data_IF_093296110124
#
_entry.id   IF_093296110124
#
_cell.length_a   1.000
_cell.length_b   1.000
_cell.length_c   1.000
_cell.angle_alpha   90.00
_cell.angle_beta   90.00
_cell.angle_gamma   90.00
#
_symmetry.space_group_name_H-M   'P 1'
#
loop_
_entity.id
_entity.type
_entity.pdbx_description
1 polymer ?
#
# COMPACT_ATOMS: atom_id res chain seq x y z
N UNK A 1 11.79 8.48 -21.40
CA UNK A 1 11.43 9.91 -21.24
C UNK A 1 11.17 10.06 -20.29
N UNK A 2 11.91 11.44 -19.55
CA UNK A 2 11.86 12.64 -19.70
C UNK A 2 10.20 12.87 -19.17
N UNK A 3 9.92 12.84 -17.92
CA UNK A 3 8.66 13.34 -17.37
C UNK A 3 8.90 14.14 -16.38
N UNK A 4 9.59 14.94 -16.38
CA UNK A 4 9.73 16.73 -14.98
C UNK A 4 10.15 15.57 -13.66
N UNK A 5 11.31 16.17 -13.99
CA UNK A 5 11.63 15.81 -11.99
C UNK A 5 11.65 17.39 -11.51
N UNK A 6 10.05 17.93 -11.38
CA UNK A 6 9.83 19.27 -10.76
C UNK A 6 9.86 18.94 -9.18
N UNK A 7 10.86 19.57 -8.70
CA UNK A 7 11.37 19.41 -7.67
C UNK A 7 10.17 19.46 -6.17
N UNK A 8 10.03 19.23 -5.28
CA UNK A 8 9.26 19.21 -3.89
C UNK A 8 9.30 20.47 -3.39
N UNK A 9 8.28 21.40 -3.69
CA UNK A 9 8.55 22.64 -2.99
C UNK A 9 7.82 23.02 -1.89
N UNK A 10 8.66 23.17 -0.45
CA UNK A 10 7.96 23.38 0.61
C UNK A 10 7.95 24.84 0.60
N UNK A 11 6.71 25.61 1.54
CA UNK A 11 6.43 26.66 1.23
C UNK A 11 6.43 27.42 2.84
N UNK A 12 7.06 27.87 3.16
CA UNK A 12 7.28 28.98 4.40
C UNK A 12 5.82 29.16 4.75
N UNK A 13 5.63 29.02 5.95
CA UNK A 13 4.19 29.81 6.51
C UNK A 13 4.63 30.07 8.04
N UNK A 14 3.78 31.33 8.25
CA UNK A 14 3.84 32.18 9.58
C UNK A 14 2.69 31.99 10.33
N UNK A 15 2.38 31.29 11.34
CA UNK A 15 1.97 31.00 12.27
C UNK A 15 1.56 32.00 13.57
N UNK A 16 0.84 32.99 14.13
CA UNK A 16 0.77 33.60 15.32
C UNK A 16 0.79 32.77 16.32
N UNK A 17 1.70 32.99 17.71
CA UNK A 17 2.15 32.45 18.60
C UNK A 17 0.61 32.60 19.14
N UNK A 18 -0.06 33.98 19.81
CA UNK A 18 -0.67 34.49 20.76
C UNK A 18 -2.35 33.19 20.00
N UNK A 19 -2.47 33.55 18.57
CA UNK A 19 -4.00 33.09 17.85
C UNK A 19 -3.20 31.99 17.09
N UNK A 20 -3.02 30.88 17.33
CA UNK A 20 -2.49 29.81 16.05
C UNK A 20 -3.50 29.45 14.82
N UNK A 21 -4.98 30.02 14.55
CA UNK A 21 -5.12 29.93 13.70
C UNK A 21 -5.16 31.60 12.53
N UNK A 22 -4.48 32.06 12.94
CA UNK A 22 -3.88 33.24 12.61
C UNK A 22 -2.68 32.97 11.51
N UNK A 23 -2.75 31.88 10.27
CA UNK A 23 -1.11 31.89 9.34
C UNK A 23 -1.38 32.87 8.57
N UNK A 24 -0.18 32.97 7.63
CA UNK A 24 0.08 33.90 6.67
C UNK A 24 1.38 32.52 5.96
N UNK A 25 1.40 33.28 4.73
CA UNK A 25 2.40 32.75 4.19
C UNK A 25 3.95 33.76 4.11
N UNK A 26 5.09 33.52 3.87
CA UNK A 26 5.80 34.24 4.36
C UNK A 26 6.32 35.23 3.74
N UNK A 27 5.60 35.19 2.01
CA UNK A 27 5.73 36.14 1.31
C UNK A 27 4.95 37.29 1.52
N UNK A 28 3.70 36.98 1.89
CA UNK A 28 2.67 38.10 2.56
C UNK A 28 3.19 38.72 4.16
N UNK A 29 4.42 38.06 5.11
CA UNK A 29 4.59 38.83 6.11
C UNK A 29 5.87 39.43 5.61
N UNK A 30 6.51 39.00 4.61
CA UNK A 30 7.68 40.32 4.20
C UNK A 30 7.18 41.25 3.65
N UNK A 31 6.07 41.43 2.79
CA UNK A 31 5.61 42.57 2.32
C UNK A 31 4.47 42.95 3.21
N UNK A 32 3.80 42.63 4.53
CA UNK A 32 3.19 43.04 5.20
C UNK A 32 3.14 44.21 5.67
N UNK A 33 2.53 45.69 5.69
CA UNK A 33 2.82 46.65 6.91
C UNK A 33 2.75 46.52 8.20
N UNK A 34 3.67 47.57 9.09
CA UNK A 34 3.80 47.03 10.18
C UNK A 34 2.92 46.98 10.93
N UNK A 35 1.82 47.40 10.87
CA UNK A 35 0.46 46.81 11.75
C UNK A 35 -0.36 46.09 11.56
N UNK A 36 0.00 45.00 10.18
CA UNK A 36 -0.10 43.67 9.77
C UNK A 36 0.44 42.51 10.83
N UNK A 37 1.89 43.07 10.21
CA UNK A 37 3.24 41.83 10.81
C UNK A 37 2.98 41.92 12.81
N UNK A 38 2.69 43.39 13.02
CA UNK A 38 2.90 43.26 14.60
C UNK A 38 1.65 42.28 15.24
N UNK A 39 0.70 41.97 14.70
CA UNK A 39 -0.42 41.19 14.36
C UNK A 39 0.02 39.34 15.23
N UNK A 40 1.31 39.59 14.54
CA UNK A 40 2.33 38.00 14.75
C UNK A 40 3.31 38.10 15.86
N UNK A 41 3.31 39.43 16.73
CA UNK A 41 4.12 39.63 17.68
C UNK A 41 5.47 41.02 17.05
N UNK A 42 5.91 41.97 17.76
CA UNK A 42 6.77 42.56 17.67
C UNK A 42 7.94 42.02 17.29
N UNK A 43 8.52 42.01 16.38
CA UNK A 43 9.78 41.57 15.91
C UNK A 43 9.62 40.10 14.89
N UNK A 44 8.18 40.07 14.73
CA UNK A 44 7.74 38.28 14.08
C UNK A 44 8.96 38.04 12.73
N UNK A 45 9.37 39.12 11.84
CA UNK A 45 10.32 38.86 11.54
C UNK A 45 11.42 38.04 11.67
N UNK A 46 12.01 38.83 12.57
CA UNK A 46 13.04 38.91 13.10
C UNK A 46 12.96 37.39 14.16
N UNK A 47 11.95 37.01 14.49
CA UNK A 47 11.65 35.89 15.09
C UNK A 47 11.49 34.24 14.16
N UNK A 48 10.79 34.95 12.90
CA UNK A 48 11.16 33.59 11.66
C UNK A 48 12.53 33.17 11.44
N UNK A 49 13.44 34.55 11.24
CA UNK A 49 14.85 34.18 10.89
C UNK A 49 15.40 33.62 11.93
N UNK A 50 15.23 33.58 13.40
CA UNK A 50 15.79 33.16 14.45
C UNK A 50 15.37 31.62 14.17
N UNK A 51 14.21 31.37 14.21
CA UNK A 51 13.63 29.77 14.15
C UNK A 51 14.41 29.17 12.89
N UNK A 52 14.24 29.74 11.42
CA UNK A 52 15.25 29.18 10.56
C UNK A 52 16.33 28.59 10.74
N UNK A 53 16.96 29.77 11.39
CA UNK A 53 18.83 29.67 11.76
C UNK A 53 18.98 28.33 12.74
N UNK A 54 17.67 28.12 13.86
CA UNK A 54 17.30 26.93 14.80
C UNK A 54 17.50 25.35 13.69
N UNK A 55 16.38 25.71 12.88
CA UNK A 55 16.01 24.79 12.34
C UNK A 55 17.30 24.23 11.36
N UNK A 56 17.83 25.14 10.78
CA UNK A 56 19.10 24.78 10.25
C UNK A 56 19.82 23.99 10.51
N UNK A 57 19.74 23.86 12.35
CA UNK A 57 21.02 23.27 12.92
C UNK A 57 20.74 21.83 12.90
N UNK A 58 19.17 21.53 13.43
CA UNK A 58 18.99 20.68 13.53
C UNK A 58 18.90 19.40 11.95
N UNK A 59 18.35 20.31 10.99
CA UNK A 59 18.14 20.14 9.42
C UNK A 59 18.92 21.26 8.44
N UNK A 60 20.12 20.55 8.15
CA UNK A 60 21.41 21.58 6.72
C UNK A 60 20.35 21.90 5.58
N UNK A 61 19.77 21.07 5.20
CA UNK A 61 18.88 21.93 3.91
C UNK A 61 18.28 23.56 4.00
N UNK A 62 17.54 23.99 5.23
CA UNK A 62 17.03 24.93 5.42
C UNK A 62 17.94 26.10 5.28
N UNK A 63 19.29 25.45 5.52
CA UNK A 63 20.74 26.92 5.30
C UNK A 63 20.25 27.40 3.60
N UNK A 64 19.69 26.79 3.09
CA UNK A 64 19.21 27.37 1.31
C UNK A 64 18.21 28.75 1.53
N UNK A 65 17.37 28.39 2.06
CA UNK A 65 16.40 29.00 2.04
C UNK A 65 17.13 30.29 3.20
N UNK A 66 18.01 30.28 4.02
CA UNK A 66 18.62 31.43 4.95
C UNK A 66 19.31 32.90 3.36
N UNK A 67 19.55 31.67 2.80
CA UNK A 67 20.57 32.43 1.58
C UNK A 67 19.67 34.08 0.77
N UNK A 68 18.94 33.60 1.00
CA UNK A 68 17.47 34.44 0.60
C UNK A 68 17.42 35.85 1.54
N UNK A 69 17.32 37.02 1.24
CA UNK A 69 16.96 38.18 1.86
C UNK A 69 15.77 37.70 2.86
N UNK A 70 14.70 37.38 1.84
CA UNK A 70 13.22 37.29 2.15
C UNK A 70 13.05 35.45 1.68
N UNK A 71 12.78 34.95 3.03
CA UNK A 71 13.02 33.13 2.57
C UNK A 71 11.44 33.07 2.43
N UNK A 72 11.45 32.58 1.21
CA UNK A 72 9.91 32.12 1.04
C UNK A 72 9.36 30.60 0.43
N UNK A 73 10.11 29.81 0.09
CA UNK A 73 9.82 28.91 -0.05
C UNK A 73 11.65 27.90 0.15
N UNK A 74 11.51 26.31 -0.23
CA UNK A 74 12.75 26.17 -0.49
C UNK A 74 12.27 24.48 -1.23
N UNK A 75 12.73 24.62 -2.08
CA UNK A 75 12.61 23.61 -3.17
C UNK A 75 13.85 21.86 -2.62
N UNK A 76 13.16 20.94 -2.55
CA UNK A 76 13.49 19.51 -1.70
C UNK A 76 13.79 18.74 -2.97
N UNK A 77 14.61 17.82 -2.57
CA UNK A 77 14.66 16.88 -3.31
C UNK A 77 14.35 15.39 -2.93
N UNK A 78 14.44 14.33 -3.50
CA UNK A 78 13.26 13.29 -2.55
C UNK A 78 14.32 12.54 -1.41
N UNK A 79 15.46 12.56 -1.31
CA UNK A 79 15.71 12.43 0.33
C UNK A 79 15.70 13.28 1.14
N UNK A 80 15.36 14.70 0.92
CA UNK A 80 14.94 15.72 1.62
C UNK A 80 13.55 15.19 1.82
N UNK A 81 12.66 15.07 1.23
CA UNK A 81 11.03 14.62 1.24
C UNK A 81 10.91 13.52 2.25
N UNK A 82 12.11 12.76 2.38
CA UNK A 82 12.21 11.39 3.05
C UNK A 82 12.73 11.87 4.62
N UNK A 83 13.14 12.47 4.77
CA UNK A 83 14.28 12.97 5.98
C UNK A 83 13.05 13.81 6.65
N UNK A 84 11.54 14.51 6.40
CA UNK A 84 10.79 15.30 6.94
C UNK A 84 9.57 14.17 6.87
N UNK A 85 9.43 12.72 6.71
CA UNK A 85 8.63 11.68 6.20
C UNK A 85 9.11 11.18 7.61
N UNK A 86 10.11 10.92 8.16
CA UNK A 86 11.32 10.64 9.16
C UNK A 86 11.45 11.09 10.72
N UNK A 87 12.26 11.22 11.32
CA UNK A 87 12.14 11.88 12.68
C UNK A 87 13.12 13.05 12.62
N UNK A 88 13.20 13.51 11.27
CA UNK A 88 13.89 14.63 11.25
C UNK A 88 12.51 16.08 11.12
N UNK A 89 11.37 15.25 11.06
CA UNK A 89 10.34 16.25 11.30
C UNK A 89 10.14 16.53 12.82
N UNK A 90 10.06 15.77 13.82
CA UNK A 90 10.05 16.18 14.78
C UNK A 90 11.20 16.81 15.15
N UNK A 91 12.34 16.66 14.95
CA UNK A 91 13.20 17.90 15.49
C UNK A 91 13.48 19.06 15.17
N UNK A 92 12.74 19.37 13.76
CA UNK A 92 11.66 20.62 13.41
C UNK A 92 10.67 21.07 14.34
N UNK A 93 10.06 20.26 14.09
CA UNK A 93 9.23 20.77 15.67
C UNK A 93 9.12 21.57 16.47
N UNK A 94 10.54 20.49 17.60
CA UNK A 94 11.13 21.00 18.89
C UNK A 94 12.04 22.24 17.99
N UNK A 95 12.70 22.73 16.84
CA UNK A 95 12.89 23.90 17.03
C UNK A 95 12.32 24.89 16.39
N UNK A 96 11.08 24.53 16.58
CA UNK A 96 9.50 25.25 16.35
C UNK A 96 9.14 25.69 14.67
N UNK A 97 9.76 24.96 14.12
CA UNK A 97 9.28 24.57 12.40
C UNK A 97 8.44 22.92 12.07
N UNK A 98 7.17 23.38 12.22
CA UNK A 98 5.97 22.48 12.24
C UNK A 98 6.09 22.18 11.07
N UNK A 99 6.43 20.96 10.48
CA UNK A 99 5.90 20.51 8.64
C UNK A 99 4.57 19.81 8.38
N UNK A 100 4.04 20.40 7.42
CA UNK A 100 2.23 20.21 7.66
C UNK A 100 2.68 20.20 6.16
N UNK A 101 1.91 18.53 5.84
CA UNK A 101 1.44 17.92 4.88
C UNK A 101 0.35 17.89 4.54
N UNK A 102 0.00 18.40 3.00
CA UNK A 102 -1.84 18.66 2.96
C UNK A 102 -2.33 17.33 2.88
N UNK A 103 -3.49 17.05 2.45
CA UNK A 103 -4.25 15.80 3.41
C UNK A 103 -4.01 14.87 1.55
N UNK A 104 -3.58 15.26 0.40
CA UNK A 104 -3.61 14.75 -0.75
C UNK A 104 -2.26 14.48 -1.03
N UNK A 105 -1.10 14.85 -0.44
CA UNK A 105 0.03 14.79 -0.89
C UNK A 105 0.71 13.44 -0.51
N UNK A 106 0.96 12.64 0.43
CA UNK A 106 1.59 11.61 0.78
C UNK A 106 0.72 10.26 0.59
N UNK A 107 0.40 9.99 -0.75
CA UNK A 107 -0.83 8.50 -0.66
C UNK A 107 0.60 6.99 -0.24
N UNK A 108 -0.02 6.11 0.75
CA UNK A 108 0.53 4.58 0.92
C UNK A 108 0.15 3.96 -0.25
N UNK A 109 0.56 2.87 -0.68
CA UNK A 109 0.65 1.95 -0.99
C UNK A 109 -0.23 1.08 -0.70
N UNK A 110 -1.12 0.63 -0.50
CA UNK A 110 -2.01 -1.14 -0.05
C UNK A 110 -2.03 -2.05 -1.22
N UNK A 111 -0.88 -2.93 -0.47
CA UNK A 111 -0.69 -4.07 -0.88
C UNK A 111 -1.78 -5.60 -0.61
N UNK A 112 -2.30 -5.92 -1.72
CA UNK A 112 -3.52 -7.10 -1.38
C UNK A 112 -2.67 -8.10 -2.22
N UNK A 113 -2.87 -9.42 -1.05
CA UNK A 113 -2.11 -10.65 -1.73
C UNK A 113 -2.81 -11.53 -2.63
N UNK A 114 -2.60 -11.99 -3.70
CA UNK A 114 -3.45 -12.47 -4.85
C UNK A 114 -2.69 -13.36 -5.05
N UNK A 115 -3.26 -14.89 -5.04
CA UNK A 115 -2.80 -16.13 -5.80
C UNK A 115 -3.36 -16.18 -7.16
N UNK A 116 -3.27 -17.09 -7.84
CA UNK A 116 -3.13 -16.98 -9.37
C UNK A 116 -2.76 -18.51 -9.64
N UNK A 117 -3.42 -19.20 -10.34
CA UNK A 117 -3.40 -20.30 -10.79
C UNK A 117 -3.34 -20.48 -12.27
N UNK A 118 -2.48 -19.31 -12.66
CA UNK A 118 -2.31 -19.34 -14.28
C UNK A 118 -2.07 -20.69 -15.04
N UNK A 119 -0.82 -21.28 -14.07
CA UNK A 119 -0.01 -22.46 -14.50
C UNK A 119 -0.55 -23.57 -14.66
N UNK A 120 -1.54 -23.73 -14.16
CA UNK A 120 -2.63 -25.02 -13.97
C UNK A 120 -3.31 -25.32 -15.68
N UNK A 121 -2.12 -25.57 -16.23
CA UNK A 121 -2.28 -26.26 -17.67
C UNK A 121 -3.63 -27.13 -17.23
N UNK A 122 -4.61 -26.89 -17.86
CA UNK A 122 -5.67 -27.25 -18.53
C UNK A 122 -5.65 -28.69 -19.35
N UNK A 123 -4.85 -29.14 -19.61
CA UNK A 123 -4.17 -30.25 -20.30
C UNK A 123 -4.65 -31.41 -20.64
N UNK A 124 -5.55 -31.10 -19.11
CA UNK A 124 -6.61 -32.68 -19.07
C UNK A 124 -7.84 -32.18 -17.68
N UNK A 125 -8.92 -32.15 -18.22
CA UNK A 125 -9.75 -32.03 -17.27
C UNK A 125 -10.18 -33.46 -16.47
N UNK A 126 -9.90 -33.15 -15.25
CA UNK A 126 -9.97 -34.28 -13.71
C UNK A 126 -8.53 -34.43 -13.17
N UNK A 127 -7.65 -33.62 -13.27
CA UNK A 127 -6.32 -34.60 -12.49
C UNK A 127 -6.07 -32.96 -11.97
N UNK A 128 -6.41 -32.55 -10.97
CA UNK A 128 -5.96 -31.69 -10.20
C UNK A 128 -4.72 -32.07 -8.64
N UNK A 129 -3.68 -32.36 -9.07
CA UNK A 129 -2.87 -32.68 -8.01
C UNK A 129 -2.68 -31.24 -6.58
N UNK A 130 -2.96 -31.52 -5.93
CA UNK A 130 -3.43 -30.93 -4.34
C UNK A 130 -1.35 -30.20 -4.29
N UNK A 131 -0.39 -31.06 -4.85
CA UNK A 131 0.89 -30.59 -4.93
C UNK A 131 1.04 -29.51 -5.64
N UNK A 132 0.35 -29.38 -6.76
CA UNK A 132 0.65 -28.56 -7.79
C UNK A 132 1.66 -27.43 -7.11
N UNK A 133 1.76 -26.48 -7.82
CA UNK A 133 2.60 -25.01 -7.32
C UNK A 133 1.81 -24.21 -8.10
N UNK A 134 0.83 -22.96 -7.35
CA UNK A 134 0.82 -21.97 -7.18
C UNK A 134 1.51 -20.46 -7.08
N UNK A 135 1.46 -19.76 -7.69
CA UNK A 135 1.92 -18.69 -7.50
C UNK A 135 1.54 -17.12 -6.99
N UNK A 136 1.85 -16.96 -5.45
CA UNK A 136 1.56 -15.90 -4.42
C UNK A 136 1.93 -14.78 -5.34
N UNK A 137 1.75 -13.47 -6.00
CA UNK A 137 1.49 -12.09 -5.70
C UNK A 137 1.22 -11.57 -4.85
N UNK A 138 1.74 -10.05 -4.74
CA UNK A 138 0.94 -9.33 -4.27
C UNK A 138 0.98 -7.99 -5.27
N UNK A 139 -0.49 -7.65 -5.40
CA UNK A 139 -1.34 -6.39 -6.30
C UNK A 139 -0.88 -5.06 -5.36
N UNK A 140 -0.73 -4.19 -5.97
CA UNK A 140 -0.50 -3.05 -5.02
C UNK A 140 -1.47 -1.92 -5.28
N UNK A 141 -2.49 -1.39 -4.87
CA UNK A 141 -3.62 0.12 -4.91
C UNK A 141 -2.96 1.25 -4.35
N UNK A 142 -2.99 1.62 -5.21
CA UNK A 142 -3.05 3.58 -4.78
C UNK A 142 -4.69 4.41 -5.04
N UNK A 143 -5.11 4.84 -3.55
CA UNK A 143 -6.16 5.35 -3.39
C UNK A 143 -7.50 4.32 -4.45
N UNK A 144 -7.37 2.91 -3.91
CA UNK A 144 -8.15 2.02 -4.72
C UNK A 144 -8.14 1.73 -5.90
N UNK A 145 -7.21 2.31 -7.05
CA UNK A 145 -6.79 1.78 -8.49
C UNK A 145 -5.68 0.78 -8.32
N UNK A 146 -6.00 -0.26 -9.09
CA UNK A 146 -4.46 -0.62 -9.27
C UNK A 146 -3.40 0.14 -10.04
N UNK A 147 -2.14 -0.21 -9.46
CA UNK A 147 -0.51 0.03 -10.44
C UNK A 147 -0.23 -0.80 -11.37
N UNK A 148 -0.09 -0.68 -12.36
CA UNK A 148 0.19 -1.08 -13.56
C UNK A 148 1.89 -1.54 -13.74
N UNK A 149 2.20 -2.82 -14.58
CA UNK A 149 3.53 -3.11 -14.48
C UNK A 149 4.41 -2.07 -13.94
N UNK A 150 4.36 -0.67 -15.46
CA UNK A 150 5.21 0.01 -15.54
C UNK A 150 5.15 1.15 -14.01
N UNK A 151 4.69 1.50 -13.42
CA UNK A 151 4.15 1.76 -12.38
C UNK A 151 4.64 1.62 -11.31
N UNK A 152 4.68 0.12 -10.75
CA UNK A 152 5.51 -0.62 -9.96
C UNK A 152 6.88 -0.63 -10.57
N UNK A 153 7.65 -0.95 -11.43
CA UNK A 153 8.69 -0.74 -11.87
C UNK A 153 9.54 0.39 -11.68
N UNK A 154 9.03 1.25 -12.05
CA UNK A 154 9.03 2.88 -11.29
C UNK A 154 9.32 3.17 -9.87
N UNK A 155 8.35 2.81 -9.35
CA UNK A 155 8.30 2.62 -7.61
C UNK A 155 9.71 1.39 -7.24
N UNK A 156 10.05 0.69 -7.85
CA UNK A 156 10.90 -0.70 -7.38
C UNK A 156 12.23 0.06 -8.36
N UNK A 157 12.27 0.78 -9.20
CA UNK A 157 13.66 1.50 -10.05
C UNK A 157 14.02 3.25 -8.69
N UNK A 158 13.30 3.60 -8.12
CA UNK A 158 13.45 4.68 -7.70
C UNK A 158 13.94 4.68 -6.40
N UNK A 159 15.38 5.15 -6.40
CA UNK A 159 16.35 5.32 -5.37
C UNK A 159 15.53 6.15 -3.91
N UNK A 160 14.65 6.41 -4.24
CA UNK A 160 14.27 7.44 -3.77
C UNK A 160 12.49 7.22 -3.36
N UNK A 161 12.69 7.15 -1.54
CA UNK A 161 11.22 6.90 -0.81
C UNK A 161 10.14 7.17 -1.25
N UNK A 162 10.13 8.39 -1.71
CA UNK A 162 8.49 9.41 -2.96
C UNK A 162 8.90 8.98 -4.14
N UNK A 163 7.72 9.04 -4.86
CA UNK A 163 7.94 9.25 -6.11
C UNK A 163 6.19 9.29 -6.50
N UNK A 164 6.40 10.23 -8.04
CA UNK A 164 5.45 10.88 -8.65
C UNK A 164 4.78 10.27 -9.58
N UNK A 165 3.11 9.37 -9.19
CA UNK A 165 2.41 8.44 -10.07
C UNK A 165 0.81 9.43 -10.71
N UNK A 166 0.79 9.35 -11.36
CA UNK A 166 -0.29 10.07 -11.86
C UNK A 166 -0.70 11.18 -11.61
N UNK A 167 0.13 12.24 -11.47
CA UNK A 167 0.37 13.59 -10.81
C UNK A 167 0.11 13.78 -9.45
N UNK A 168 0.33 12.57 -8.48
CA UNK A 168 0.09 12.52 -7.14
C UNK A 168 1.63 11.53 -6.55
N UNK A 169 1.75 12.22 -5.28
CA UNK A 169 3.26 11.84 -4.54
C UNK A 169 2.59 10.42 -3.81
N UNK A 170 3.91 9.52 -3.84
CA UNK A 170 3.27 8.19 -3.57
C UNK A 170 4.62 7.84 -2.79
N UNK A 171 4.53 7.01 -1.67
CA UNK A 171 5.81 6.69 -0.87
C UNK A 171 5.62 5.28 -1.14
N UNK A 172 6.86 5.14 -1.67
CA UNK A 172 7.99 3.70 -1.85
C UNK A 172 8.71 3.29 -0.89
N UNK A 173 8.02 2.50 0.38
CA UNK A 173 8.48 1.72 1.24
C UNK A 173 9.12 0.79 0.74
N UNK A 174 10.51 0.43 0.74
CA UNK A 174 11.42 -0.23 0.58
C UNK A 174 11.15 -1.78 1.27
N UNK A 175 10.36 -2.02 2.41
CA UNK A 175 9.85 -2.92 2.66
C UNK A 175 8.70 -3.77 1.47
N UNK A 176 7.93 -2.13 1.44
CA UNK A 176 6.63 -3.09 0.78
C UNK A 176 6.72 -3.02 -0.75
N UNK A 177 7.94 -2.52 -1.32
CA UNK A 177 8.32 -3.01 -2.42
C UNK A 177 8.88 -4.02 -2.94
N UNK A 178 9.66 -4.72 -1.86
CA UNK A 178 10.43 -5.68 -2.01
C UNK A 178 9.31 -7.12 -1.85
N UNK A 179 8.15 -6.91 -1.25
CA UNK A 179 6.78 -7.63 -1.10
C UNK A 179 6.33 -7.39 -2.41
N UNK A 180 6.01 -6.50 -2.86
CA UNK A 180 5.52 -6.45 -4.17
C UNK A 180 6.34 -7.17 -5.41
N UNK A 181 7.48 -7.03 -5.79
CA UNK A 181 8.73 -7.93 -6.24
C UNK A 181 8.47 -9.45 -5.94
N UNK A 182 8.45 -10.06 -4.60
CA UNK A 182 8.52 -11.54 -4.50
C UNK A 182 7.54 -11.92 -4.81
N UNK A 183 7.60 -12.89 -5.54
CA UNK A 183 6.94 -14.43 -6.01
C UNK A 183 7.38 -15.35 -4.79
N UNK A 184 6.25 -15.91 -4.42
CA UNK A 184 6.30 -16.92 -3.95
C UNK A 184 5.30 -18.65 -4.32
N UNK A 185 6.06 -19.64 -3.89
CA UNK A 185 5.24 -20.60 -4.21
C UNK A 185 4.86 -21.19 -3.09
N UNK A 186 3.22 -21.59 -3.62
CA UNK A 186 2.06 -21.92 -3.00
C UNK A 186 2.08 -23.53 -3.16
N UNK A 187 1.76 -24.55 -2.47
CA UNK A 187 0.56 -25.45 -2.89
C UNK A 187 -0.54 -25.43 -3.47
N UNK A 188 -0.97 -25.76 -4.14
CA UNK A 188 -2.43 -25.69 -4.45
C UNK A 188 -3.58 -26.33 -3.67
N UNK A 189 -3.04 -26.89 -2.96
CA UNK A 189 -3.64 -27.55 -1.78
C UNK A 189 -4.00 -26.38 -0.19
N UNK A 190 -2.43 -25.80 -0.32
CA UNK A 190 -2.19 -24.83 1.08
C UNK A 190 -3.98 -23.57 0.45
N UNK A 191 -3.27 -23.11 -1.17
CA UNK A 191 -4.55 -22.36 -1.44
C UNK A 191 -5.67 -22.82 -1.28
N UNK A 192 -5.88 -23.69 -2.07
CA UNK A 192 -7.66 -24.17 -1.82
C UNK A 192 -8.03 -24.44 -0.59
N UNK A 193 -6.89 -24.19 0.50
CA UNK A 193 -7.24 -24.42 2.56
C UNK A 193 -7.83 -23.13 2.32
N UNK A 194 -6.85 -21.84 1.61
CA UNK A 194 -7.37 -20.60 1.86
C UNK A 194 -8.50 -20.10 1.39
N UNK A 195 -8.76 -20.70 0.29
CA UNK A 195 -10.12 -20.17 -0.85
C UNK A 195 -11.06 -21.15 0.49
N UNK A 196 -11.54 -21.78 1.39
CA UNK A 196 -12.35 -22.81 1.48
C UNK A 196 -12.63 -21.78 2.93
N UNK A 197 -11.61 -21.03 3.31
CA UNK A 197 -11.57 -20.43 5.24
C UNK A 197 -10.41 -20.18 5.34
N UNK A 198 -9.99 -20.88 5.46
CA UNK A 198 -8.05 -21.17 6.10
C UNK A 198 -7.55 -19.31 5.50
N UNK A 199 -6.45 -19.10 6.35
CA UNK A 199 -5.97 -17.88 6.60
C UNK A 199 -4.32 -18.97 5.81
N UNK A 200 -3.51 -18.41 4.74
CA UNK A 200 -1.75 -18.14 4.68
C UNK A 200 -1.32 -17.79 5.70
N UNK A 201 -0.24 -18.64 6.14
CA UNK A 201 1.15 -18.03 6.87
C UNK A 201 2.01 -17.94 5.85
N UNK A 202 2.70 -16.51 6.23
CA UNK A 202 3.76 -16.43 5.32
C UNK A 202 4.46 -15.38 5.87
N UNK A 203 6.17 -16.02 5.97
CA UNK A 203 7.10 -15.45 6.64
C UNK A 203 6.66 -15.36 8.53
N UNK A 204 5.39 -16.43 8.81
CA UNK A 204 5.12 -15.96 10.47
C UNK A 204 4.10 -15.13 10.50
N UNK A 205 3.28 -14.50 9.99
CA UNK A 205 1.93 -13.49 9.30
C UNK A 205 0.91 -14.52 8.72
N UNK A 206 -0.04 -14.64 9.31
CA UNK A 206 -1.57 -14.81 8.73
C UNK A 206 -1.60 -13.75 7.67
N UNK A 207 -2.23 -14.06 6.70
CA UNK A 207 -2.84 -13.51 5.54
C UNK A 207 -3.50 -13.88 4.80
N UNK A 208 -4.53 -12.50 4.43
CA UNK A 208 -5.65 -12.96 3.57
C UNK A 208 -5.57 -12.60 2.33
N UNK A 209 -5.40 -13.95 1.24
CA UNK A 209 -5.11 -14.10 0.18
C UNK A 209 -6.02 -14.00 -0.61
N UNK A 210 -6.65 -13.19 -1.56
CA UNK A 210 -7.95 -13.24 -2.59
C UNK A 210 -7.39 -14.34 -3.54
N UNK A 211 -8.28 -15.10 -3.92
CA UNK A 211 -8.17 -16.39 -4.99
C UNK A 211 -8.99 -16.32 -6.24
N UNK A 212 -8.06 -16.51 -7.25
CA UNK A 212 -8.64 -16.23 -8.46
C UNK A 212 -8.71 -17.76 -9.32
N UNK A 213 -9.61 -17.47 -10.68
CA UNK A 213 -9.63 -18.62 -11.60
C UNK A 213 -9.60 -20.02 -10.96
N UNK A 214 -9.48 -20.72 -11.54
CA UNK A 214 -9.63 -22.21 -11.37
C UNK A 214 -9.92 -23.16 -9.96
N UNK A 215 -8.98 -22.57 -9.16
CA UNK A 215 -9.05 -22.52 -7.66
C UNK A 215 -9.83 -22.33 -6.48
N UNK A 216 -10.61 -20.78 -7.18
CA UNK A 216 -11.53 -20.25 -6.98
C UNK A 216 -12.55 -21.06 -6.98
N UNK A 217 -13.03 -21.40 -8.74
CA UNK A 217 -14.08 -22.29 -8.85
C UNK A 217 -14.13 -23.53 -7.88
N UNK A 218 -13.33 -23.75 -7.97
CA UNK A 218 -13.12 -25.73 -7.32
C UNK A 218 -13.63 -25.14 -5.61
N UNK A 219 -12.76 -24.44 -4.87
CA UNK A 219 -13.63 -24.18 -3.58
C UNK A 219 -15.23 -23.96 -3.88
N UNK A 220 -15.74 -23.02 -4.54
CA UNK A 220 -16.79 -22.73 -4.13
C UNK A 220 -17.90 -23.86 -4.91
N UNK A 221 -17.01 -24.48 -5.57
CA UNK A 221 -18.11 -25.61 -5.85
C UNK A 221 -18.21 -26.49 -4.58
N UNK A 222 -16.69 -26.98 -3.73
CA UNK A 222 -16.81 -27.61 -2.80
C UNK A 222 -17.84 -27.30 -1.36
N UNK A 223 -17.91 -25.73 -1.26
CA UNK A 223 -18.60 -24.99 -0.42
C UNK A 223 -20.15 -25.56 -0.69
N UNK A 224 -20.65 -25.90 -1.88
CA UNK A 224 -21.67 -26.12 -2.39
C UNK A 224 -21.91 -27.74 -2.45
N UNK A 225 -21.77 -28.26 -2.13
CA UNK A 225 -21.63 -30.09 -1.50
C UNK A 225 -22.69 -30.64 -1.12
N UNK A 226 -22.12 -30.00 0.30
CA UNK A 226 -23.55 -30.63 1.14
C UNK A 226 -24.77 -30.24 0.63
N UNK A 227 -25.18 -29.33 -0.10
CA UNK A 227 -26.71 -29.35 -0.20
C UNK A 227 -26.77 -30.03 -1.84
N UNK A 228 -26.34 -30.47 -2.75
CA UNK A 228 -26.70 -31.53 -3.56
C UNK A 228 -27.19 -33.13 -4.02
N UNK A 229 -28.60 -33.26 -3.99
CA UNK A 229 -28.86 -33.99 -4.22
C UNK A 229 -28.70 -34.99 -5.59
N UNK A 230 -27.31 -34.75 -6.70
CA UNK A 230 -26.91 -35.06 -7.26
C UNK A 230 -26.50 -36.32 -7.77
N UNK A 231 -26.55 -37.42 -6.59
CA UNK A 231 -25.90 -38.50 -6.44
C UNK A 231 -27.48 -39.57 -6.58
N UNK A 232 -26.86 -40.54 -7.47
CA UNK A 232 -28.27 -41.46 -7.34
C UNK A 232 -27.75 -42.63 -7.42
N UNK A 233 -27.85 -43.57 -6.69
CA UNK A 233 -27.62 -44.82 -5.71
C UNK A 233 -27.89 -45.73 -7.28
N UNK A 234 -26.27 -46.49 -7.51
CA UNK A 234 -26.70 -47.22 -8.67
C UNK A 234 -28.16 -48.75 -8.73
N UNK A 235 -28.26 -48.73 -9.70
CA UNK A 235 -29.66 -49.98 -9.92
C UNK A 235 -29.18 -51.00 -8.83
N UNK A 236 -27.98 -51.17 -9.17
CA UNK A 236 -27.40 -52.98 -8.35
C UNK A 236 -26.89 -52.61 -6.58
N UNK A 237 -27.02 -51.33 -6.29
CA UNK A 237 -27.05 -51.24 -4.98
C UNK A 237 -28.15 -51.68 -4.20
N UNK A 238 -28.38 -52.97 -3.44
CA UNK A 238 -29.06 -53.56 -2.46
C UNK A 238 -29.25 -53.09 -1.50
N UNK A 239 -29.38 -51.92 -0.89
CA UNK A 239 -29.88 -51.58 0.29
C UNK A 239 -30.13 -49.79 0.58
N UNK A 240 -30.94 -49.80 1.28
CA UNK A 240 -31.84 -48.54 1.69
C UNK A 240 -30.71 -47.63 2.23
N UNK A 241 -30.46 -46.82 1.61
CA UNK A 241 -29.17 -45.72 2.77
C UNK A 241 -29.76 -44.85 3.21
N UNK A 242 -28.96 -44.23 4.42
CA UNK A 242 -29.62 -43.41 5.21
C UNK A 242 -29.08 -41.96 5.04
N UNK A 243 -29.84 -40.44 5.18
CA UNK A 243 -29.62 -39.92 4.92
C UNK A 243 -27.89 -38.95 4.64
N UNK A 244 -27.24 -39.25 5.71
CA UNK A 244 -26.01 -39.16 5.78
C UNK A 244 -24.85 -40.53 4.86
N UNK A 245 -25.32 -41.25 4.49
CA UNK A 245 -24.95 -42.56 3.78
C UNK A 245 -24.78 -41.90 2.20
N UNK A 246 -25.98 -41.41 1.96
CA UNK A 246 -26.64 -40.42 0.28
C UNK A 246 -25.38 -39.42 0.64
N UNK A 247 -25.45 -38.58 1.80
CA UNK A 247 -24.91 -37.67 1.68
C UNK A 247 -23.09 -37.87 1.67
N UNK A 248 -22.72 -38.76 2.17
CA UNK A 248 -21.26 -39.24 1.88
C UNK A 248 -21.12 -40.24 0.71
N UNK A 249 -21.93 -40.73 -0.34
CA UNK A 249 -21.47 -41.02 -1.54
C UNK A 249 -21.71 -40.08 -2.20
N UNK A 250 -22.19 -39.02 -2.25
CA UNK A 250 -22.37 -38.19 -3.10
C UNK A 250 -20.95 -37.26 -3.36
N UNK A 251 -20.64 -36.94 -1.71
CA UNK A 251 -19.19 -36.55 -1.51
C UNK A 251 -18.25 -37.28 -1.95
N UNK A 252 -18.04 -38.73 -1.97
CA UNK A 252 -17.15 -39.86 -2.49
C UNK A 252 -16.93 -39.24 -4.03
N UNK A 253 -18.16 -39.54 -4.90
CA UNK A 253 -18.34 -39.75 -6.18
C UNK A 253 -17.99 -37.94 -6.76
N UNK A 254 -18.29 -37.01 -6.31
CA UNK A 254 -17.80 -35.65 -6.40
C UNK A 254 -16.01 -35.40 -6.37
N UNK A 255 -15.88 -35.83 -5.22
CA UNK A 255 -14.17 -36.19 -4.47
C UNK A 255 -13.39 -36.73 -6.00
N UNK A 256 -14.04 -38.05 -6.35
CA UNK A 256 -13.76 -38.83 -7.15
C UNK A 256 -13.49 -38.23 -9.01
N UNK A 257 -14.72 -37.54 -9.01
CA UNK A 257 -14.65 -36.29 -10.27
C UNK A 257 -13.63 -35.88 -10.28
N UNK A 258 -14.04 -35.01 -9.05
CA UNK A 258 -12.20 -33.98 -8.89
C UNK A 258 -11.41 -34.18 -9.05
N UNK A 259 -10.95 -35.30 -9.29
CA UNK A 259 -9.60 -36.02 -8.84
C UNK A 259 -8.81 -36.18 -8.04
N UNK A 260 -9.17 -35.72 -6.81
CA UNK A 260 -9.46 -35.56 -5.01
C UNK A 260 -9.17 -36.85 -4.02
N UNK A 261 -9.62 -37.56 -4.76
CA UNK A 261 -10.20 -39.44 -4.23
C UNK A 261 -9.47 -40.28 -3.68
#
# INVERSE_FOLDING_TARGET
>A
GALDDEPFRAVLEVASVADRSLVLDADDLWSAPAAVADRFGPHAQDAVLLGLRRAARAWPPIARLLEEARPTALDLDGQEVEDLLGPVASELADAGLEVRWPADVLRTIELTPALTSESMSADRPGTMTLDAMCELRWDATVDGAALTPEEVDLLVQAKRGVVRLRGRWVRADPTRLARLTARRRVTAGEALAVALGGELTVDGEDIAATIDGPLAHLAARLRTVEGRDAWSPPPTLHATLRPYQQAGAAWLSEMAELGLG
#
